data_IF_348638276573
#
_entry.id   IF_348638276573
#
_cell.length_a   1.000
_cell.length_b   1.000
_cell.length_c   1.000
_cell.angle_alpha   90.00
_cell.angle_beta   90.00
_cell.angle_gamma   90.00
#
_symmetry.space_group_name_H-M   'P 1'
#
loop_
_entity.id
_entity.type
_entity.pdbx_description
1 polymer ?
#
# COMPACT_ATOMS: atom_id res chain seq x y z
N UNK A 1 -13.29 41.63 -56.35
CA UNK A 1 -12.69 40.50 -56.97
C UNK A 1 -11.96 39.37 -56.12
N UNK A 2 -12.56 38.40 -55.83
CA UNK A 2 -11.74 37.26 -55.46
C UNK A 2 -11.09 36.49 -55.33
N UNK A 3 -10.52 36.12 -54.38
CA UNK A 3 -10.68 34.32 -54.10
C UNK A 3 -10.98 33.70 -52.62
N UNK A 4 -11.64 33.02 -52.85
CA UNK A 4 -12.02 32.04 -51.86
C UNK A 4 -11.02 31.04 -51.36
N UNK A 5 -10.84 30.01 -50.25
CA UNK A 5 -10.46 28.82 -50.20
C UNK A 5 -8.51 28.17 -49.60
N UNK A 6 -8.03 27.66 -48.64
CA UNK A 6 -9.09 26.35 -48.18
C UNK A 6 -8.04 26.33 -46.84
N UNK A 7 -9.34 25.47 -46.17
CA UNK A 7 -9.01 24.70 -44.90
C UNK A 7 -7.49 24.29 -44.18
N UNK A 8 -7.91 23.46 -42.82
CA UNK A 8 -7.04 22.59 -42.60
C UNK A 8 -6.37 22.98 -41.58
N UNK A 9 -6.55 22.97 -40.15
CA UNK A 9 -5.70 22.47 -39.19
C UNK A 9 -6.19 21.22 -38.49
N UNK A 10 -5.53 20.45 -38.65
CA UNK A 10 -6.01 19.09 -37.84
C UNK A 10 -5.97 19.23 -36.16
N UNK A 11 -7.36 19.27 -35.71
CA UNK A 11 -6.58 19.07 -34.04
C UNK A 11 -6.01 17.49 -33.99
N UNK A 12 -5.12 17.83 -33.79
CA UNK A 12 -4.17 16.12 -33.21
C UNK A 12 -4.76 15.91 -31.59
N UNK A 13 -5.80 14.52 -31.83
CA UNK A 13 -5.91 14.18 -30.83
C UNK A 13 -5.77 13.67 -30.47
N UNK A 14 -4.67 13.86 -28.82
CA UNK A 14 -3.78 13.33 -28.44
C UNK A 14 -4.35 12.36 -27.27
N UNK A 15 -4.63 11.32 -28.09
CA UNK A 15 -5.16 10.33 -26.81
C UNK A 15 -3.78 9.87 -25.71
N UNK A 16 -4.83 10.63 -24.44
CA UNK A 16 -3.86 10.07 -23.35
C UNK A 16 -4.46 8.80 -23.12
N UNK A 17 -3.38 8.15 -23.33
CA UNK A 17 -3.64 6.22 -22.92
C UNK A 17 -2.89 6.79 -21.07
N UNK A 18 -4.13 6.70 -20.52
CA UNK A 18 -3.85 6.75 -19.04
C UNK A 18 -3.56 5.28 -18.57
N UNK A 19 -2.30 4.87 -18.43
CA UNK A 19 -1.93 3.48 -17.56
C UNK A 19 -2.27 3.81 -16.54
N UNK A 20 -3.42 2.54 -16.04
CA UNK A 20 -4.28 2.17 -14.89
C UNK A 20 -2.33 1.74 -13.83
N UNK A 21 -2.23 2.46 -13.29
CA UNK A 21 -0.67 1.86 -12.47
C UNK A 21 -1.37 1.16 -11.27
N UNK A 22 -1.71 0.30 -11.36
CA UNK A 22 -2.57 -1.12 -9.80
C UNK A 22 -1.17 -1.34 -9.14
N UNK A 23 -1.71 -0.87 -7.94
CA UNK A 23 -1.18 -0.84 -6.72
C UNK A 23 -0.71 -2.07 -6.33
N UNK A 24 0.75 -2.81 -6.04
CA UNK A 24 1.15 -4.51 -5.69
C UNK A 24 0.35 -4.61 -4.68
N UNK A 25 -0.04 -5.65 -4.16
CA UNK A 25 -0.19 -6.08 -2.31
C UNK A 25 1.60 -6.93 -1.99
N UNK A 26 1.46 -6.05 -0.88
CA UNK A 26 2.62 -6.17 -0.15
C UNK A 26 2.68 -7.53 0.28
N UNK A 27 1.61 -7.99 0.77
CA UNK A 27 1.33 -9.51 1.22
C UNK A 27 0.60 -10.29 0.21
N UNK A 28 1.57 -11.05 -0.81
CA UNK A 28 0.38 -11.60 -1.69
C UNK A 28 -0.30 -13.02 -0.93
N UNK A 29 -1.55 -13.03 -1.44
CA UNK A 29 -2.33 -14.65 -0.97
C UNK A 29 -1.45 -15.77 -0.95
N UNK A 30 -1.70 -16.56 0.23
CA UNK A 30 -0.65 -17.81 -0.10
C UNK A 30 -1.73 -18.77 1.23
N UNK A 31 -0.89 -19.76 0.90
CA UNK A 31 -1.77 -21.34 1.59
C UNK A 31 -1.34 -21.49 2.77
N UNK A 32 -2.50 -21.28 3.78
CA UNK A 32 -2.00 -22.01 5.27
C UNK A 32 -2.71 -21.57 6.08
N UNK A 33 -2.63 -21.46 7.23
CA UNK A 33 -3.63 -20.92 8.13
C UNK A 33 -3.29 -19.47 8.58
N UNK A 34 -4.11 -18.47 8.48
CA UNK A 34 -3.94 -16.85 8.65
C UNK A 34 -4.03 -17.14 10.47
N UNK A 35 -2.98 -16.02 10.79
CA UNK A 35 -2.89 -15.52 11.62
C UNK A 35 -4.32 -14.32 12.24
N UNK A 36 -4.44 -14.13 13.67
CA UNK A 36 -5.54 -13.70 13.61
C UNK A 36 -4.61 -11.90 14.15
N UNK A 37 -5.07 -10.86 14.00
CA UNK A 37 -4.30 -9.40 14.27
C UNK A 37 -4.20 -9.58 16.21
N UNK A 38 -5.06 -10.64 16.68
CA UNK A 38 -4.19 -10.73 17.92
C UNK A 38 -3.04 -11.41 18.25
N UNK A 39 -2.90 -12.17 17.25
CA UNK A 39 -1.77 -13.27 17.22
C UNK A 39 -0.08 -12.05 17.07
N UNK A 40 -0.80 -11.43 15.99
CA UNK A 40 0.60 -10.25 15.49
C UNK A 40 0.40 -9.42 16.39
N UNK A 41 -0.37 -8.59 17.38
CA UNK A 41 -0.32 -7.81 18.15
C UNK A 41 0.40 -8.76 19.15
N UNK A 42 0.19 -9.69 19.62
CA UNK A 42 0.64 -10.25 21.15
C UNK A 42 2.56 -10.12 20.63
N UNK A 43 2.76 -10.75 19.15
CA UNK A 43 3.70 -11.08 18.71
C UNK A 43 4.67 -9.33 18.56
N UNK A 44 3.98 -8.34 17.96
CA UNK A 44 4.84 -7.16 18.12
C UNK A 44 5.15 -6.39 19.55
N UNK A 45 3.91 -6.82 20.27
CA UNK A 45 4.12 -6.01 21.59
C UNK A 45 5.57 -7.05 22.42
N UNK A 46 5.70 -8.28 22.25
CA UNK A 46 6.61 -9.14 22.93
C UNK A 46 8.13 -8.50 21.87
N UNK A 47 8.28 -8.27 20.84
CA UNK A 47 9.22 -7.12 20.33
C UNK A 47 9.35 -5.90 20.83
N UNK A 48 8.65 -4.73 21.80
CA UNK A 48 8.43 -3.41 22.39
C UNK A 48 7.82 -2.85 20.97
N UNK A 49 7.01 -3.47 21.01
CA UNK A 49 6.17 -2.12 20.18
C UNK A 49 5.15 -1.60 20.59
N UNK A 50 4.53 -0.28 21.16
CA UNK A 50 3.14 -0.13 21.31
C UNK A 50 2.23 -0.08 20.36
N UNK A 51 1.58 -1.28 20.53
CA UNK A 51 0.16 -1.75 18.88
C UNK A 51 -0.55 -0.40 19.72
N UNK A 52 -1.30 0.51 18.49
CA UNK A 52 -1.99 1.47 18.76
C UNK A 52 -3.81 0.82 17.94
N UNK A 53 -3.23 0.33 16.89
CA UNK A 53 -4.43 0.49 15.62
C UNK A 53 -3.97 -1.14 14.81
N UNK A 54 -4.75 -2.27 14.79
CA UNK A 54 -4.86 -2.92 13.98
C UNK A 54 -5.66 -2.76 12.40
N UNK A 55 -4.97 -2.61 11.77
CA UNK A 55 -5.97 -2.95 10.33
C UNK A 55 -5.30 -4.06 9.05
N UNK A 56 -6.28 -3.73 7.91
CA UNK A 56 -5.85 -4.72 7.01
C UNK A 56 -5.41 -4.18 5.49
N UNK A 57 -4.32 -4.00 4.77
CA UNK A 57 -3.82 -3.34 3.94
C UNK A 57 -2.81 -3.86 3.17
N UNK A 58 -3.17 -3.52 2.06
CA UNK A 58 -1.92 -4.77 0.79
C UNK A 58 -1.78 -5.92 1.32
N UNK A 59 -2.71 -6.79 1.09
CA UNK A 59 -3.17 -7.81 1.88
C UNK A 59 -2.43 -8.38 3.04
N UNK A 60 -1.62 -7.61 4.06
CA UNK A 60 -1.14 -7.66 5.13
C UNK A 60 -2.23 -6.81 6.78
N UNK A 61 -1.54 -8.03 7.78
CA UNK A 61 -2.19 -7.11 8.94
C UNK A 61 -1.32 -5.82 8.99
N UNK A 62 -2.06 -4.92 9.11
CA UNK A 62 -1.03 -3.34 9.24
C UNK A 62 -1.06 -3.20 10.66
N UNK A 63 -0.13 -2.82 11.32
CA UNK A 63 0.21 -2.03 12.72
C UNK A 63 0.19 -0.58 12.96
N UNK A 64 -0.73 -0.26 13.62
CA UNK A 64 0.22 1.30 13.87
C UNK A 64 0.39 1.63 15.04
N UNK A 65 1.29 1.89 15.34
CA UNK A 65 1.83 2.19 16.71
C UNK A 65 3.21 2.91 16.81
N UNK A 66 3.51 2.69 17.92
CA UNK A 66 5.25 3.13 18.60
C UNK A 66 6.22 2.13 18.23
N UNK A 67 7.71 2.40 17.90
CA UNK A 67 8.88 1.50 18.00
C UNK A 67 9.32 1.57 19.10
N UNK A 68 10.14 0.60 19.78
CA UNK A 68 11.30 0.54 21.02
C UNK A 68 12.08 2.01 21.18
N UNK A 69 11.77 2.84 20.12
CA UNK A 69 12.51 3.99 20.09
C UNK A 69 11.74 5.22 20.43
N UNK A 70 10.07 5.10 20.54
CA UNK A 70 9.01 6.07 20.65
C UNK A 70 9.01 6.50 19.27
N UNK A 71 9.21 6.13 18.53
CA UNK A 71 9.07 6.57 16.74
C UNK A 71 7.57 5.87 16.25
N UNK A 72 6.55 6.88 15.54
CA UNK A 72 5.29 6.09 14.74
C UNK A 72 5.73 5.53 13.90
N UNK A 73 5.02 4.22 14.10
CA UNK A 73 5.20 3.93 12.49
C UNK A 73 4.45 2.76 12.33
N UNK A 74 4.26 2.32 11.11
CA UNK A 74 3.10 1.57 10.22
C UNK A 74 3.96 -0.07 10.39
N UNK A 75 3.60 -1.20 10.61
CA UNK A 75 4.24 -2.28 10.39
C UNK A 75 3.78 -3.25 9.52
N UNK A 76 3.52 -3.59 8.59
CA UNK A 76 3.16 -4.76 7.78
C UNK A 76 3.22 -5.73 7.60
N UNK A 77 2.42 -6.85 8.20
CA UNK A 77 2.79 -7.97 8.69
C UNK A 77 2.26 -9.15 7.85
N UNK A 78 2.62 -10.40 7.37
CA UNK A 78 2.16 -11.29 6.43
C UNK A 78 1.22 -12.36 7.28
N UNK A 79 0.14 -12.23 6.96
CA UNK A 79 -1.03 -12.74 7.72
C UNK A 79 -0.49 -14.71 8.08
N UNK A 80 0.15 -14.97 6.95
CA UNK A 80 0.60 -16.61 7.17
C UNK A 80 1.74 -17.04 7.68
N UNK A 81 2.71 -16.18 7.28
CA UNK A 81 3.84 -16.63 7.64
C UNK A 81 4.61 -15.51 9.10
N UNK A 82 3.80 -14.68 9.45
CA UNK A 82 3.55 -13.48 10.45
C UNK A 82 5.35 -12.65 10.22
N UNK A 83 5.60 -12.79 8.68
CA UNK A 83 7.10 -11.95 8.53
C UNK A 83 6.55 -10.43 8.10
N UNK A 84 7.43 -9.73 9.32
CA UNK A 84 7.25 -8.11 8.76
C UNK A 84 7.79 -8.04 7.34
N UNK A 85 7.16 -7.47 6.67
CA UNK A 85 7.09 -7.20 5.10
C UNK A 85 7.87 -5.44 5.05
N UNK A 86 7.26 -4.87 5.48
CA UNK A 86 7.69 -3.36 5.67
C UNK A 86 7.67 -2.62 7.04
N UNK A 87 8.40 -1.91 7.32
CA UNK A 87 8.51 -1.13 8.05
C UNK A 87 8.19 0.24 7.87
N UNK A 88 7.06 1.23 7.84
CA UNK A 88 6.90 3.06 7.62
C UNK A 88 7.01 3.70 8.82
N UNK A 89 8.41 3.99 8.73
CA UNK A 89 8.28 5.35 10.13
C UNK A 89 7.35 6.90 9.66
N UNK A 90 6.32 7.19 10.15
CA UNK A 90 5.22 8.20 9.70
C UNK A 90 6.29 9.44 10.83
N UNK A 91 6.25 10.46 9.70
CA UNK A 91 7.19 11.42 10.51
C UNK A 91 6.16 12.82 10.89
#
# INVERSE_FOLDING_TARGET
MTRRLLTAACALALFATTSAAMAADLCPPMEGAKKTQDDIAAMLKGQGYDVRKMDTEHGCIEMKGMDKDGKRVEVYVHPVTAEVVKIKTQE
#
